data_IF_377969243580
#
_entry.id   IF_377969243580
#
_cell.length_a   1.000
_cell.length_b   1.000
_cell.length_c   1.000
_cell.angle_alpha   90.00
_cell.angle_beta   90.00
_cell.angle_gamma   90.00
#
_symmetry.space_group_name_H-M   'P 1'
#
loop_
_entity.id
_entity.type
_entity.pdbx_description
1 polymer ?
#
# COMPACT_ATOMS: atom_id res chain seq x y z
N UNK A 1 -7.18 -14.02 -7.54
CA UNK A 1 -6.78 -13.22 -8.47
C UNK A 1 -6.45 -13.97 -9.89
N UNK A 2 -5.83 -13.73 -10.95
CA UNK A 2 -5.28 -14.82 -11.94
C UNK A 2 -3.63 -14.89 -11.90
N UNK A 3 -3.32 -15.79 -12.03
CA UNK A 3 -1.68 -15.71 -12.34
C UNK A 3 -0.76 -15.06 -13.33
N UNK A 4 0.16 -15.31 -13.34
CA UNK A 4 0.65 -15.23 -14.53
C UNK A 4 0.65 -15.61 -16.17
N UNK A 5 0.00 -17.32 -15.60
CA UNK A 5 -0.74 -18.06 -16.48
C UNK A 5 -2.06 -18.07 -16.75
N UNK A 6 -3.04 -16.91 -16.37
CA UNK A 6 -4.18 -17.01 -16.03
C UNK A 6 -5.34 -17.58 -15.34
N UNK A 7 -4.68 -18.66 -14.61
CA UNK A 7 -5.19 -19.93 -13.80
C UNK A 7 -5.95 -18.90 -12.61
N UNK A 8 -6.96 -19.59 -11.98
CA UNK A 8 -7.88 -18.51 -10.74
C UNK A 8 -6.20 -19.08 -9.52
N UNK A 9 -6.24 -17.87 -8.65
CA UNK A 9 -5.34 -17.82 -7.24
C UNK A 9 -6.00 -17.75 -6.60
N UNK A 10 -5.70 -18.66 -5.50
CA UNK A 10 -6.66 -18.39 -4.39
C UNK A 10 -5.71 -18.22 -2.78
N UNK A 11 -5.94 -17.28 -2.48
CA UNK A 11 -5.16 -17.10 -1.15
C UNK A 11 -6.01 -17.30 0.21
N UNK A 12 -5.11 -17.50 1.67
CA UNK A 12 -5.98 -18.21 2.33
C UNK A 12 -7.16 -17.01 3.00
N UNK A 13 -6.51 -15.97 3.24
CA UNK A 13 -7.10 -14.88 3.84
C UNK A 13 -6.85 -13.21 2.94
N UNK A 14 -7.78 -12.25 2.75
CA UNK A 14 -7.00 -11.42 2.35
C UNK A 14 -8.23 -9.78 2.90
N UNK A 15 -7.45 -9.19 3.37
CA UNK A 15 -8.20 -7.90 3.61
C UNK A 15 -7.92 -6.66 2.35
N UNK A 16 -9.01 -6.08 2.55
CA UNK A 16 -8.71 -4.91 1.85
C UNK A 16 -9.46 -3.61 2.69
N UNK A 17 -8.00 -3.06 2.57
CA UNK A 17 -8.36 -1.44 3.58
C UNK A 17 -7.87 -0.82 2.78
N UNK A 18 -9.25 0.08 2.64
CA UNK A 18 -8.89 1.01 1.34
C UNK A 18 -8.49 0.89 0.14
N UNK A 19 -7.12 1.42 -0.67
CA UNK A 19 -6.33 1.05 -1.98
C UNK A 19 -5.79 -0.49 -1.30
N UNK A 20 -5.04 -0.42 -0.16
CA UNK A 20 -4.34 -1.60 0.14
C UNK A 20 -4.84 -3.41 0.31
N UNK A 21 -4.29 -3.91 -0.49
CA UNK A 21 -4.82 -5.25 0.03
C UNK A 21 -3.43 -5.84 0.91
N UNK A 22 -4.07 -6.38 1.33
CA UNK A 22 -3.56 -7.54 2.73
C UNK A 22 -3.79 -8.65 2.67
N UNK A 23 -2.68 -9.30 2.13
CA UNK A 23 -3.14 -11.14 2.24
C UNK A 23 -2.02 -12.01 3.47
N UNK A 24 -3.03 -12.60 3.88
CA UNK A 24 -2.40 -13.40 5.14
C UNK A 24 -2.37 -15.21 4.49
N UNK A 25 -0.89 -15.47 4.62
CA UNK A 25 -0.92 -17.26 3.92
C UNK A 25 -0.43 -18.02 5.03
N UNK A 26 -1.20 -18.79 5.15
CA UNK A 26 -0.59 -20.20 6.38
C UNK A 26 0.37 -21.07 5.72
N UNK A 27 1.50 -21.06 6.23
CA UNK A 27 2.64 -22.25 5.21
C UNK A 27 3.03 -23.13 6.11
N UNK A 28 2.64 -24.20 5.67
CA UNK A 28 3.21 -25.63 5.93
C UNK A 28 4.92 -25.60 5.72
N UNK A 29 5.27 -26.60 6.31
CA UNK A 29 6.70 -26.54 5.68
C UNK A 29 6.54 -28.29 6.20
N UNK A 30 6.06 -28.70 7.24
CA UNK A 30 5.90 -30.21 7.50
C UNK A 30 5.55 -31.15 7.04
N UNK A 31 4.33 -31.53 5.61
CA UNK A 31 3.54 -31.79 4.55
C UNK A 31 4.98 -32.68 3.94
N UNK A 32 6.11 -32.32 3.26
CA UNK A 32 6.84 -32.95 2.37
C UNK A 32 8.26 -33.27 2.74
N UNK A 33 8.52 -33.66 3.69
CA UNK A 33 10.21 -34.47 4.09
C UNK A 33 10.52 -34.00 3.16
N UNK A 34 11.75 -34.52 2.35
CA UNK A 34 13.26 -34.30 1.53
C UNK A 34 12.49 -33.45 0.05
N UNK A 35 11.21 -33.23 -0.40
CA UNK A 35 11.06 -32.51 -1.19
C UNK A 35 10.32 -30.82 -0.82
N UNK A 36 11.68 -30.40 -1.13
CA UNK A 36 11.20 -28.62 -1.16
C UNK A 36 10.46 -28.16 -2.38
N UNK A 37 9.86 -29.02 -3.52
CA UNK A 37 9.08 -28.59 -4.42
C UNK A 37 7.81 -27.55 -4.12
N UNK A 38 6.79 -28.07 -3.12
CA UNK A 38 6.09 -27.05 -2.56
C UNK A 38 6.54 -25.60 -1.57
N UNK A 39 7.42 -25.29 -0.91
CA UNK A 39 8.03 -24.84 -0.29
C UNK A 39 8.33 -23.44 -1.20
N UNK A 40 9.19 -24.38 -2.54
CA UNK A 40 9.60 -23.20 -3.58
C UNK A 40 8.65 -22.76 -4.33
N UNK A 41 7.43 -23.68 -4.77
CA UNK A 41 6.45 -22.83 -5.49
C UNK A 41 5.59 -21.82 -4.67
N UNK A 42 5.36 -22.22 -3.00
CA UNK A 42 4.69 -20.92 -2.13
C UNK A 42 5.68 -19.99 -1.86
N UNK A 43 7.42 -20.02 -2.41
CA UNK A 43 7.86 -18.69 -2.25
C UNK A 43 7.64 -17.53 -3.25
N UNK A 44 7.24 -18.33 -4.52
CA UNK A 44 7.34 -17.57 -5.96
C UNK A 44 6.44 -17.53 -5.92
N UNK A 45 4.80 -17.97 -5.21
CA UNK A 45 3.88 -17.53 -5.06
C UNK A 45 3.90 -15.82 -4.32
N UNK A 46 4.44 -16.18 -3.12
CA UNK A 46 4.57 -14.81 -2.23
C UNK A 46 5.03 -13.77 -3.25
N UNK A 47 6.20 -13.71 -4.32
CA UNK A 47 6.54 -12.64 -5.06
C UNK A 47 6.15 -12.83 -6.01
N UNK A 48 5.03 -13.72 -7.02
CA UNK A 48 4.35 -13.55 -7.42
C UNK A 48 2.61 -12.63 -7.05
N UNK A 49 2.44 -12.48 -5.75
CA UNK A 49 1.35 -11.46 -5.32
C UNK A 49 2.43 -10.39 -5.04
N UNK A 50 3.44 -10.08 -4.25
CA UNK A 50 4.09 -8.82 -3.79
C UNK A 50 4.24 -8.21 -5.08
N UNK A 51 4.34 -8.77 -6.45
CA UNK A 51 4.32 -8.25 -7.82
C UNK A 51 3.02 -7.69 -8.17
N UNK A 52 1.71 -8.03 -7.60
CA UNK A 52 0.43 -7.23 -8.20
C UNK A 52 -0.06 -6.46 -6.55
N UNK A 53 0.82 -5.73 -6.38
CA UNK A 53 0.65 -4.34 -5.44
C UNK A 53 -0.23 -5.63 -3.87
N UNK A 54 0.07 -6.55 -3.72
CA UNK A 54 -0.55 -6.88 -2.26
C UNK A 54 0.50 -6.99 -1.34
N UNK A 55 0.67 -6.86 -0.14
CA UNK A 55 1.32 -7.09 0.77
C UNK A 55 0.69 -8.41 1.25
N UNK A 56 1.80 -9.15 1.39
CA UNK A 56 2.04 -10.84 2.17
C UNK A 56 2.64 -10.89 3.29
N UNK A 57 1.68 -11.59 4.44
CA UNK A 57 1.99 -11.77 5.48
C UNK A 57 2.13 -13.28 5.21
N UNK A 58 3.26 -13.64 5.31
CA UNK A 58 3.30 -15.39 5.59
C UNK A 58 3.60 -15.97 7.00
N UNK A 59 2.84 -16.67 7.46
CA UNK A 59 2.53 -17.23 8.74
C UNK A 59 2.68 -18.57 8.72
N UNK A 60 3.48 -19.16 9.34
CA UNK A 60 3.95 -20.99 9.94
C UNK A 60 3.08 -21.44 10.31
N UNK A 61 2.78 -22.70 9.68
CA UNK A 61 1.35 -23.35 10.21
C UNK A 61 1.81 -24.02 11.95
N UNK A 62 3.21 -24.24 11.51
CA UNK A 62 3.58 -25.09 13.07
C UNK A 62 3.84 -23.57 14.60
N UNK A 63 4.14 -22.34 13.77
CA UNK A 63 4.01 -21.25 14.99
C UNK A 63 3.09 -21.11 15.31
N UNK A 64 2.13 -20.91 14.78
CA UNK A 64 0.64 -20.50 14.80
C UNK A 64 0.02 -22.03 15.31
N UNK A 65 0.10 -23.03 15.59
CA UNK A 65 0.21 -24.14 16.39
C UNK A 65 0.14 -23.99 18.10
N UNK A 66 1.49 -24.03 17.82
CA UNK A 66 2.76 -23.78 19.16
C UNK A 66 2.92 -22.41 19.93
N UNK A 67 2.71 -21.47 19.03
CA UNK A 67 3.06 -20.32 20.12
C UNK A 67 2.17 -19.30 19.17
N UNK A 68 0.33 -19.60 19.47
CA UNK A 68 -0.50 -17.96 18.40
C UNK A 68 -0.24 -16.84 19.12
N UNK A 69 0.02 -16.43 20.65
CA UNK A 69 -0.15 -15.33 21.07
C UNK A 69 0.39 -14.69 20.48
N UNK A 70 1.87 -15.00 19.81
CA UNK A 70 3.10 -14.57 19.39
C UNK A 70 2.46 -13.87 18.01
N UNK A 71 1.94 -14.92 17.47
CA UNK A 71 1.20 -14.82 16.02
C UNK A 71 0.47 -13.53 16.07
N UNK A 72 -0.44 -13.60 17.17
CA UNK A 72 -1.29 -12.21 16.91
C UNK A 72 -0.64 -10.92 17.44
N UNK A 73 0.04 -11.39 18.60
CA UNK A 73 0.80 -9.72 19.20
C UNK A 73 1.19 -9.22 18.21
N UNK A 74 1.92 -9.71 17.06
CA UNK A 74 2.79 -9.35 15.48
C UNK A 74 1.90 -9.15 14.59
N UNK A 75 0.25 -9.44 14.21
CA UNK A 75 -0.28 -8.81 13.32
C UNK A 75 -0.95 -7.60 14.01
N UNK A 76 -1.36 -7.87 14.83
CA UNK A 76 -1.57 -6.38 15.34
C UNK A 76 -0.66 -5.19 15.89
N UNK A 77 0.28 -5.44 16.04
CA UNK A 77 1.07 -4.37 16.17
C UNK A 77 1.44 -3.92 14.15
N UNK A 78 1.51 -5.02 13.04
CA UNK A 78 1.52 -4.84 11.75
C UNK A 78 0.35 -4.25 11.46
N UNK A 79 -1.13 -4.24 12.25
CA UNK A 79 -2.52 -4.13 11.85
C UNK A 79 -2.61 -2.74 12.33
N UNK A 80 -2.30 -2.42 13.42
CA UNK A 80 -2.58 -1.03 14.42
C UNK A 80 -2.75 0.13 13.21
N UNK A 81 -1.83 0.37 12.30
CA UNK A 81 -1.88 1.67 11.94
C UNK A 81 -3.06 1.46 10.81
N UNK A 82 -3.24 0.48 10.51
CA UNK A 82 -4.49 0.50 9.48
C UNK A 82 -5.83 0.48 10.00
N UNK A 83 -5.36 -0.35 10.91
CA UNK A 83 -7.18 -0.11 12.19
C UNK A 83 -7.34 1.39 12.48
N UNK A 84 -6.16 1.63 13.12
CA UNK A 84 -6.31 3.60 13.39
C UNK A 84 -7.03 4.31 12.57
N UNK A 85 -6.45 4.57 11.13
CA UNK A 85 -6.95 5.09 10.02
C UNK A 85 -8.24 4.78 9.80
N UNK A 86 -8.60 3.40 9.93
CA UNK A 86 -10.46 3.38 9.50
C UNK A 86 -10.88 3.39 10.40
N UNK A 87 -10.99 3.22 11.78
CA UNK A 87 -12.14 3.54 12.30
C UNK A 87 -12.52 5.00 12.76
N UNK A 88 -11.65 6.26 12.59
CA UNK A 88 -11.67 7.44 12.58
C UNK A 88 -11.83 7.71 13.93
N UNK A 89 -11.87 7.19 15.49
CA UNK A 89 -12.92 7.15 16.33
C UNK A 89 -12.59 6.30 17.09
N UNK A 90 -11.20 6.76 18.00
CA UNK A 90 -10.65 7.12 19.50
C UNK A 90 -9.25 8.46 19.41
N UNK A 91 -9.83 9.27 19.63
CA UNK A 91 -8.99 10.36 20.51
C UNK A 91 -8.21 10.96 19.85
N UNK A 92 -8.48 12.48 19.43
CA UNK A 92 -7.16 13.21 19.02
C UNK A 92 -6.03 12.89 17.50
N UNK A 93 -6.27 12.10 17.08
CA UNK A 93 -4.87 11.72 15.90
C UNK A 93 -5.85 12.22 14.82
N UNK A 94 -5.58 13.76 14.75
CA UNK A 94 -5.90 14.65 13.73
C UNK A 94 -5.40 13.64 12.77
N UNK A 95 -6.56 13.48 11.26
CA UNK A 95 -5.96 12.89 10.00
C UNK A 95 -5.09 13.39 9.61
N UNK A 96 -3.83 12.71 9.24
CA UNK A 96 -2.54 13.57 8.96
C UNK A 96 -2.38 14.02 7.62
N UNK A 97 -3.25 14.23 6.47
CA UNK A 97 -3.96 14.09 5.54
C UNK A 97 -5.45 14.12 5.54
N UNK A 98 -5.67 15.15 4.52
CA UNK A 98 -7.32 15.73 4.36
C UNK A 98 -7.82 14.59 3.49
N UNK A 99 -9.29 14.78 3.09
CA UNK A 99 -9.37 14.39 1.96
C UNK A 99 -8.57 14.39 0.42
N UNK A 100 -8.46 15.53 0.04
CA UNK A 100 -7.92 15.89 -0.80
C UNK A 100 -6.34 15.52 -1.28
N UNK A 101 -5.74 15.54 -0.02
CA UNK A 101 -4.38 15.22 -0.06
C UNK A 101 -4.59 13.63 -0.27
N UNK A 102 -4.85 13.06 0.48
CA UNK A 102 -5.28 11.88 -0.21
C UNK A 102 -5.34 11.45 -1.01
N UNK A 103 -6.55 12.05 -1.70
CA UNK A 103 -7.15 11.47 -3.54
C UNK A 103 -6.01 11.93 -3.91
N UNK A 104 -4.74 13.18 -4.11
CA UNK A 104 -3.68 13.55 -4.73
C UNK A 104 -2.36 12.18 -5.16
N UNK A 105 -2.17 12.33 -3.30
CA UNK A 105 -1.95 10.79 -3.36
C UNK A 105 -1.46 9.32 -4.02
N UNK A 106 -3.34 9.38 -4.06
CA UNK A 106 -3.88 7.70 -4.86
C UNK A 106 -3.61 8.02 -6.72
N UNK A 107 -4.09 9.57 -6.57
CA UNK A 107 -3.76 9.66 -8.11
C UNK A 107 -2.12 9.76 -8.71
N UNK A 108 -1.50 10.39 -8.18
CA UNK A 108 -0.07 10.21 -8.12
C UNK A 108 0.39 8.67 -8.28
N UNK A 109 0.07 7.79 -7.38
CA UNK A 109 0.23 6.30 -7.64
C UNK A 109 -0.21 5.59 -8.63
N UNK A 110 -1.63 5.78 -9.51
CA UNK A 110 -2.12 5.50 -10.69
C UNK A 110 -1.23 5.92 -11.66
N UNK A 111 -0.69 7.27 -11.46
CA UNK A 111 0.18 7.76 -12.97
C UNK A 111 1.78 7.19 -12.55
N UNK A 112 2.28 6.59 -11.75
CA UNK A 112 4.00 6.27 -11.68
C UNK A 112 4.36 7.16 -11.08
N UNK A 113 3.67 7.26 -9.97
CA UNK A 113 3.93 8.14 -8.74
C UNK A 113 3.88 10.00 -9.13
N UNK A 114 4.01 9.87 -10.54
CA UNK A 114 3.89 11.61 -11.06
C UNK A 114 2.84 12.43 -11.00
N UNK A 115 2.73 13.41 -10.34
CA UNK A 115 0.93 14.22 -10.61
C UNK A 115 1.67 15.43 -11.12
N UNK A 116 1.02 16.12 -12.45
CA UNK A 116 1.13 17.36 -13.06
C UNK A 116 -0.17 18.26 -12.67
N UNK A 117 0.10 18.92 -12.36
CA UNK A 117 -0.90 19.64 -11.65
C UNK A 117 -1.96 20.22 -12.32
N UNK A 118 -1.90 20.19 -13.87
CA UNK A 118 -2.97 20.78 -14.82
C UNK A 118 -4.06 19.13 -14.82
N UNK A 119 -2.92 18.47 -15.25
CA UNK A 119 -4.07 17.15 -15.12
C UNK A 119 -4.72 16.50 -14.19
N UNK A 120 -3.86 16.49 -12.82
CA UNK A 120 -4.92 16.06 -11.80
C UNK A 120 -6.13 17.19 -11.39
N UNK A 121 -6.15 18.48 -11.81
CA UNK A 121 -7.22 19.52 -11.85
C UNK A 121 -8.37 19.27 -12.48
N UNK A 122 -7.66 18.86 -14.01
CA UNK A 122 -8.98 18.06 -15.12
C UNK A 122 -9.12 16.95 -14.36
N UNK A 123 -8.70 15.97 -13.55
CA UNK A 123 -9.22 14.79 -13.11
C UNK A 123 -10.79 14.93 -11.93
N UNK A 124 -9.91 15.90 -11.19
CA UNK A 124 -10.46 15.96 -9.81
C UNK A 124 -11.76 17.14 -10.53
N UNK A 125 -11.84 18.24 -11.40
CA UNK A 125 -12.69 18.64 -11.50
C UNK A 125 -12.76 20.40 -10.59
N UNK A 126 -11.65 20.50 -10.53
CA UNK A 126 -10.93 21.93 -9.56
C UNK A 126 -10.51 22.41 -10.13
N UNK A 127 -10.10 23.82 -9.54
CA UNK A 127 -9.11 24.63 -10.07
C UNK A 127 -8.16 24.49 -10.04
N UNK A 128 -7.00 24.67 -10.94
CA UNK A 128 -5.20 24.30 -10.88
C UNK A 128 -4.37 24.94 -9.86
N UNK A 129 -5.03 26.36 -9.42
CA UNK A 129 -4.22 26.19 -8.10
C UNK A 129 -4.80 25.89 -7.05
N UNK A 130 -5.91 25.45 -6.69
CA UNK A 130 -6.32 24.74 -5.88
C UNK A 130 -5.25 23.10 -5.37
N UNK A 131 -4.60 22.77 -6.71
CA UNK A 131 -4.26 21.18 -6.60
C UNK A 131 -2.80 21.82 -6.68
N UNK A 132 -2.36 22.99 -7.10
CA UNK A 132 -1.05 23.32 -6.70
C UNK A 132 -0.96 23.12 -5.20
N UNK A 133 -1.64 24.40 -4.53
CA UNK A 133 -1.62 24.50 -2.60
C UNK A 133 -1.68 23.23 -2.38
N UNK A 134 -2.69 21.91 -2.83
CA UNK A 134 -2.45 20.81 -1.70
C UNK A 134 -0.69 20.14 -2.07
N UNK A 135 -0.52 20.26 -3.39
CA UNK A 135 1.05 19.52 -3.76
C UNK A 135 1.68 20.01 -2.75
N UNK A 136 1.89 21.42 -3.02
CA UNK A 136 2.73 22.07 -2.10
C UNK A 136 2.73 21.64 -0.28
N UNK A 137 1.52 21.42 0.41
CA UNK A 137 1.33 21.20 1.37
C UNK A 137 1.90 19.63 1.76
N UNK A 138 1.62 18.67 0.55
CA UNK A 138 2.42 17.17 0.52
C UNK A 138 3.93 17.47 0.54
N UNK A 139 4.08 18.17 -0.06
CA UNK A 139 5.55 18.19 -0.10
C UNK A 139 6.36 19.12 1.44
N UNK A 140 5.79 19.72 2.33
CA UNK A 140 5.90 20.26 3.06
C UNK A 140 5.89 18.84 4.43
N UNK A 141 4.89 18.24 3.89
CA UNK A 141 4.64 16.77 5.14
C UNK A 141 5.65 15.74 3.99
N UNK A 142 6.53 16.13 3.32
CA UNK A 142 7.13 14.73 3.10
C UNK A 142 6.84 13.87 2.41
N UNK A 143 5.93 13.74 1.51
CA UNK A 143 4.89 12.78 1.03
C UNK A 143 5.09 13.00 -0.54
N UNK A 144 5.23 14.57 -0.96
CA UNK A 144 5.59 14.80 -2.52
C UNK A 144 6.95 15.43 -2.59
N UNK A 145 7.28 15.41 -3.60
CA UNK A 145 8.88 16.05 -3.97
C UNK A 145 8.46 16.70 -5.11
N UNK A 146 8.54 17.82 -5.36
CA UNK A 146 8.46 18.75 -6.65
C UNK A 146 9.72 18.41 -7.32
N UNK A 147 9.32 18.47 -8.83
CA UNK A 147 10.51 18.26 -9.71
C UNK A 147 10.42 19.74 -10.50
N UNK A 148 11.68 20.21 -10.89
CA UNK A 148 11.92 21.05 -11.66
C UNK A 148 12.40 21.08 -12.83
N UNK A 149 12.26 21.54 -14.11
CA UNK A 149 13.18 21.23 -15.59
C UNK A 149 13.65 22.79 -15.77
N UNK A 150 14.49 22.84 -16.31
CA UNK A 150 15.65 24.02 -16.61
C UNK A 150 15.98 25.24 -15.93
N UNK A 151 16.24 25.92 -16.37
CA UNK A 151 16.87 26.85 -15.56
C UNK A 151 15.66 27.92 -15.11
N UNK A 152 14.71 28.03 -15.47
CA UNK A 152 13.38 28.41 -15.20
C UNK A 152 12.77 28.36 -13.66
N UNK A 153 13.36 27.34 -13.01
CA UNK A 153 13.23 26.58 -12.06
C UNK A 153 11.86 26.38 -11.71
N UNK A 154 10.79 26.30 -12.49
CA UNK A 154 9.31 26.25 -12.36
C UNK A 154 9.20 24.69 -12.40
N UNK A 155 7.99 24.21 -10.92
CA UNK A 155 7.59 23.16 -11.23
C UNK A 155 6.65 22.34 -11.65
N UNK A 156 7.04 21.56 -12.54
CA UNK A 156 6.54 20.93 -13.54
C UNK A 156 5.53 19.60 -13.29
N UNK A 157 6.28 18.94 -12.18
CA UNK A 157 5.25 18.27 -11.82
C UNK A 157 5.66 17.71 -10.07
N UNK A 158 5.04 16.97 -9.36
CA UNK A 158 5.30 16.73 -7.75
C UNK A 158 5.52 14.46 -8.30
N UNK A 159 6.32 14.49 -7.24
CA UNK A 159 6.39 12.74 -7.54
C UNK A 159 6.28 12.42 -5.85
N UNK A 160 5.45 11.47 -5.87
CA UNK A 160 4.72 10.74 -4.85
C UNK A 160 6.32 10.03 -4.27
N UNK A 161 6.56 10.30 -2.86
CA UNK A 161 7.36 9.58 -1.99
C UNK A 161 7.37 8.21 -1.20
N UNK A 162 5.60 8.30 -1.23
CA UNK A 162 5.45 7.44 0.05
C UNK A 162 5.72 5.74 -0.64
N UNK A 163 5.20 4.57 0.29
CA UNK A 163 4.95 3.32 -0.22
C UNK A 163 3.55 3.07 -0.56
N UNK A 164 3.57 2.50 -1.99
CA UNK A 164 1.72 2.48 -2.27
C UNK A 164 1.19 1.53 -1.68
N UNK A 165 1.38 1.03 -0.55
CA UNK A 165 0.74 0.41 0.52
C UNK A 165 0.39 1.07 1.85
N UNK A 166 0.49 2.31 1.69
CA UNK A 166 0.33 3.66 3.15
C UNK A 166 -0.94 3.21 3.85
N UNK A 167 -0.66 3.02 5.25
CA UNK A 167 -1.84 3.41 6.30
C UNK A 167 -2.51 4.97 5.90
N UNK A 168 -1.54 5.81 5.51
CA UNK A 168 -1.98 7.43 4.89
C UNK A 168 -3.12 7.47 3.79
N UNK A 169 -3.24 6.66 3.44
CA UNK A 169 -4.27 6.58 1.92
C UNK A 169 -5.41 6.29 2.62
N UNK A 170 -5.98 5.72 3.63
CA UNK A 170 -6.70 4.83 4.07
C UNK A 170 -7.55 6.35 4.59
#
# INVERSE_FOLDING_TARGET
MKDGRGKSYFVDFMWLAGDSRIVFEIMDYGSHGTDRTKYRLDLNRELFLQSQDCRVYSIALDELKENPSFILSMLRHILTPYLAAMNGSTGTVERQYDRMERELMRIAIRHNRLIRPKEAARQLEIHNMTVIKYCRRLVEKGKFRAVTRGESQRVMYYEYIGTMQSPDLI
#
